data_IF_743260533030
#
_entry.id   IF_743260533030
#
_cell.length_a   1.000
_cell.length_b   1.000
_cell.length_c   1.000
_cell.angle_alpha   90.00
_cell.angle_beta   90.00
_cell.angle_gamma   90.00
#
_symmetry.space_group_name_H-M   'P 1'
#
loop_
_entity.id
_entity.type
_entity.pdbx_description
1 polymer ?
#
# COMPACT_ATOMS: atom_id res chain seq x y z
N UNK A 1 5.92 -10.07 10.22
CA UNK A 1 6.57 -8.96 10.00
C UNK A 1 5.03 -8.55 8.91
N UNK A 2 4.45 -7.30 9.49
CA UNK A 2 3.38 -6.47 8.60
C UNK A 2 3.23 -5.44 8.03
N UNK A 3 3.33 -5.30 6.65
CA UNK A 3 3.97 -4.22 5.68
C UNK A 3 2.55 -3.44 5.46
N UNK A 4 2.48 -2.66 5.33
CA UNK A 4 0.96 -1.41 4.66
C UNK A 4 1.97 -1.10 3.36
N UNK A 5 0.93 -1.39 2.18
CA UNK A 5 1.76 -1.69 0.89
C UNK A 5 1.13 0.06 -0.11
N UNK A 6 1.57 0.77 -0.35
CA UNK A 6 1.44 2.25 -0.91
C UNK A 6 0.68 1.95 -2.19
N UNK A 7 -0.22 2.32 -2.98
CA UNK A 7 -0.92 2.06 -4.06
C UNK A 7 0.03 2.19 -5.35
N UNK A 8 1.20 2.92 -5.08
CA UNK A 8 2.01 2.79 -6.46
C UNK A 8 2.63 1.75 -6.76
N UNK A 9 3.00 1.15 -5.27
CA UNK A 9 3.73 0.09 -5.78
C UNK A 9 2.67 -0.77 -6.30
N UNK A 10 1.31 -1.09 -5.33
CA UNK A 10 0.37 -2.14 -6.26
C UNK A 10 0.34 -1.83 -7.75
N UNK A 11 0.26 -0.39 -7.89
CA UNK A 11 0.16 -0.10 -9.54
C UNK A 11 1.57 -0.74 -10.76
N UNK A 12 2.11 -0.51 -10.17
CA UNK A 12 3.59 -1.18 -10.41
C UNK A 12 3.40 -2.46 -10.82
N UNK A 13 2.56 -3.36 -10.21
CA UNK A 13 2.28 -4.59 -10.69
C UNK A 13 1.24 -4.74 -11.68
N UNK A 14 0.21 -3.99 -11.57
CA UNK A 14 -1.24 -4.25 -12.40
C UNK A 14 -0.39 -3.44 -13.34
N UNK A 15 0.04 -2.41 -13.57
CA UNK A 15 -0.09 -1.72 -15.13
C UNK A 15 1.66 -2.18 -15.31
N UNK A 16 2.50 -2.91 -14.87
CA UNK A 16 3.50 -3.52 -15.54
C UNK A 16 4.89 -2.56 -15.77
N UNK A 17 4.93 -1.28 -14.45
CA UNK A 17 5.64 -0.24 -14.89
C UNK A 17 6.97 -0.76 -14.41
N UNK A 18 7.91 -0.08 -15.83
CA UNK A 18 9.23 0.04 -15.31
C UNK A 18 10.18 1.02 -15.31
N UNK A 19 10.66 1.24 -14.22
CA UNK A 19 11.53 0.27 -13.95
C UNK A 19 11.50 -0.65 -12.70
N UNK A 20 10.07 -0.28 -11.73
CA UNK A 20 9.57 -0.49 -10.78
C UNK A 20 9.29 -2.05 -10.65
N UNK A 21 8.74 -2.60 -11.52
CA UNK A 21 7.84 -3.67 -11.47
C UNK A 21 8.89 -4.57 -10.92
N UNK A 22 9.85 -4.82 -11.44
CA UNK A 22 10.95 -5.73 -10.75
C UNK A 22 10.43 -5.66 -9.01
N UNK A 23 10.91 -4.70 -8.46
CA UNK A 23 11.20 -4.68 -6.94
C UNK A 23 9.87 -5.18 -6.55
N UNK A 24 8.70 -4.30 -6.75
CA UNK A 24 7.07 -4.68 -6.35
C UNK A 24 6.74 -5.64 -6.50
N UNK A 25 7.42 -6.61 -7.60
CA UNK A 25 6.17 -7.93 -8.18
C UNK A 25 7.15 -9.19 -6.87
N UNK A 26 8.13 -8.17 -6.33
CA UNK A 26 9.12 -9.28 -5.58
C UNK A 26 8.49 -8.92 -3.86
N UNK A 27 7.91 -8.29 -4.11
CA UNK A 27 7.26 -7.65 -2.30
C UNK A 27 5.81 -8.30 -2.75
N UNK A 28 5.13 -8.71 -3.83
CA UNK A 28 4.03 -9.36 -3.90
C UNK A 28 4.32 -10.72 -3.61
N UNK A 29 5.29 -11.07 -3.73
CA UNK A 29 6.18 -12.66 -4.09
C UNK A 29 5.72 -12.87 -2.33
N UNK A 30 6.90 -11.80 -1.24
CA UNK A 30 6.77 -12.20 -0.40
C UNK A 30 5.29 -12.29 0.76
N UNK A 31 4.41 -11.68 -0.18
CA UNK A 31 3.25 -11.54 0.34
C UNK A 31 2.38 -12.92 0.13
N UNK A 32 2.44 -13.04 -0.97
CA UNK A 32 1.75 -14.17 -2.06
C UNK A 32 2.01 -16.04 -1.21
N UNK A 33 3.34 -15.60 -0.84
CA UNK A 33 3.92 -16.88 -0.17
C UNK A 33 3.96 -16.79 1.58
N UNK A 34 3.64 -15.99 2.30
CA UNK A 34 3.55 -15.62 3.60
C UNK A 34 4.19 -15.48 3.98
N UNK A 35 5.57 -15.28 3.42
CA UNK A 35 6.53 -14.78 4.44
C UNK A 35 6.87 -13.85 5.06
N UNK A 36 5.74 -12.67 4.72
CA UNK A 36 5.19 -11.23 5.27
C UNK A 36 3.92 -11.31 5.14
N UNK A 37 3.17 -10.62 5.88
CA UNK A 37 1.52 -9.95 5.84
C UNK A 37 1.82 -8.51 5.43
N UNK A 38 1.08 -8.78 4.14
CA UNK A 38 0.64 -7.67 3.34
C UNK A 38 -0.55 -7.07 3.78
N UNK A 39 -1.12 -5.64 3.70
CA UNK A 39 -1.79 -4.82 4.06
C UNK A 39 -1.83 -3.89 3.02
N UNK A 40 -3.20 -3.40 2.57
CA UNK A 40 -3.36 -2.32 1.73
C UNK A 40 -5.08 -1.86 2.26
N UNK A 41 -4.73 -0.48 2.24
CA UNK A 41 -5.98 0.09 2.48
C UNK A 41 -7.63 0.26 1.69
N UNK A 42 -8.44 0.39 2.02
CA UNK A 42 -9.58 0.34 1.65
C UNK A 42 -9.43 1.67 0.35
N UNK A 43 -8.80 2.65 0.90
CA UNK A 43 -8.68 3.86 0.19
C UNK A 43 -7.81 3.89 -1.07
N UNK A 44 -6.48 3.20 -0.61
CA UNK A 44 -5.75 2.39 -1.71
C UNK A 44 -6.48 2.28 -2.67
N UNK A 45 -7.25 0.86 -2.28
CA UNK A 45 -7.56 0.32 -3.49
C UNK A 45 -8.68 0.92 -4.59
N UNK A 46 -10.03 2.08 -3.62
CA UNK A 46 -10.57 2.78 -4.20
C UNK A 46 -9.63 4.05 -5.80
N UNK A 47 -8.71 4.66 -4.67
CA UNK A 47 -7.90 5.12 -5.66
C UNK A 47 -7.67 4.51 -6.37
N UNK A 48 -6.77 3.52 -6.82
CA UNK A 48 -6.46 1.96 -7.46
C UNK A 48 -7.56 2.20 -9.18
N UNK A 49 -8.88 1.91 -8.78
CA UNK A 49 -9.67 1.75 -9.29
C UNK A 49 -9.90 2.58 -10.06
N UNK A 50 -9.77 4.14 -9.65
CA UNK A 50 -9.96 5.44 -10.11
C UNK A 50 -9.06 5.65 -11.20
N UNK A 51 -7.45 5.69 -10.79
CA UNK A 51 -6.68 5.69 -11.67
C UNK A 51 -6.55 4.64 -13.11
N UNK A 52 -6.88 3.75 -12.74
CA UNK A 52 -7.23 2.74 -13.60
C UNK A 52 -8.56 2.89 -14.62
N UNK A 53 -9.24 3.41 -14.54
CA UNK A 53 -10.49 3.89 -14.44
C UNK A 53 -11.27 3.41 -15.98
N UNK A 54 -10.28 4.14 -17.14
CA UNK A 54 -10.21 3.83 -18.85
C UNK A 54 -9.75 2.28 -18.92
N UNK A 55 -9.34 1.62 -18.04
CA UNK A 55 -8.90 0.13 -18.34
C UNK A 55 -9.34 -0.82 -17.53
N UNK A 56 -10.15 -0.50 -16.47
CA UNK A 56 -11.67 -1.71 -16.15
C UNK A 56 -13.00 -1.07 -16.40
N UNK A 57 -13.10 -2.10 -16.71
CA UNK A 57 -14.79 -2.67 -16.59
C UNK A 57 -15.28 -3.02 -15.24
N UNK A 58 -16.71 -2.95 -15.02
CA UNK A 58 -17.00 -3.45 -13.65
C UNK A 58 -16.45 -4.93 -13.26
N UNK A 59 -16.68 -5.52 -14.42
CA UNK A 59 -16.29 -6.96 -14.12
C UNK A 59 -14.46 -7.39 -14.06
N UNK A 60 -13.95 -6.24 -14.16
CA UNK A 60 -12.57 -6.39 -14.51
C UNK A 60 -12.28 -5.86 -12.77
N UNK A 61 -12.71 -5.05 -12.14
CA UNK A 61 -12.49 -4.32 -10.86
C UNK A 61 -12.93 -5.20 -9.73
N UNK A 62 -13.98 -6.25 -10.07
CA UNK A 62 -14.03 -7.84 -9.35
C UNK A 62 -13.18 -8.30 -9.29
N UNK A 63 -12.36 -8.95 -10.70
CA UNK A 63 -11.39 -9.63 -10.40
C UNK A 63 -10.25 -9.32 -9.96
N UNK A 64 -10.02 -7.84 -10.03
CA UNK A 64 -8.54 -7.21 -9.57
C UNK A 64 -8.98 -7.72 -7.93
N UNK A 65 -10.02 -6.84 -7.85
CA UNK A 65 -10.45 -6.94 -6.12
C UNK A 65 -9.83 -8.65 -5.49
N UNK A 66 -10.37 -9.37 -5.82
CA UNK A 66 -10.96 -11.14 -5.63
C UNK A 66 -8.92 -11.90 -5.56
N UNK A 67 -8.60 -11.14 -6.57
CA UNK A 67 -7.15 -10.88 -6.71
C UNK A 67 -6.47 -10.96 -5.66
N UNK A 68 -6.33 -9.70 -5.58
CA UNK A 68 -5.40 -8.95 -4.00
C UNK A 68 -6.07 -9.33 -3.16
N UNK A 69 -7.22 -10.08 -2.85
CA UNK A 69 -7.47 -10.44 -1.31
C UNK A 69 -6.86 -11.97 -1.02
N UNK A 70 -6.20 -12.55 -2.63
CA UNK A 70 -5.85 -13.71 -2.20
C UNK A 70 -4.14 -13.29 -1.85
N UNK A 71 -3.46 -12.09 -2.01
CA UNK A 71 -2.52 -11.86 -1.58
C UNK A 71 -2.18 -11.10 -0.46
N UNK A 72 -3.12 -10.20 -0.09
CA UNK A 72 -3.44 -8.85 0.75
C UNK A 72 -4.67 -9.05 1.78
N UNK A 73 -4.20 -8.51 3.39
CA UNK A 73 -5.52 -8.21 3.42
C UNK A 73 -5.91 -6.45 3.66
N UNK A 74 -7.15 -6.63 2.95
CA UNK A 74 -7.85 -4.86 2.95
C UNK A 74 -7.59 -4.53 4.66
N UNK A 75 -7.73 -3.32 4.43
CA UNK A 75 -7.53 -2.46 5.98
C UNK A 75 -8.97 -1.46 5.90
N UNK A 76 -9.76 -1.32 6.62
CA UNK A 76 -10.89 -0.10 6.90
C UNK A 76 -10.52 0.66 6.91
N UNK A 77 -10.81 2.06 6.82
CA UNK A 77 -10.65 3.06 7.27
C UNK A 77 -11.64 3.10 8.38
N UNK A 78 -11.29 3.91 9.19
CA UNK A 78 -12.03 4.16 10.75
C UNK A 78 -12.13 5.47 10.56
N UNK A 79 -13.39 6.30 11.44
CA UNK A 79 -13.55 7.35 11.88
C UNK A 79 -11.98 7.81 12.62
N UNK A 80 -12.01 7.33 13.48
CA UNK A 80 -10.33 7.48 14.32
C UNK A 80 -9.15 7.66 13.43
N UNK A 81 -8.96 6.73 11.93
CA UNK A 81 -8.47 7.13 11.20
C UNK A 81 -8.05 8.36 10.82
N UNK A 82 -9.48 8.79 10.35
CA UNK A 82 -9.48 10.43 9.70
C UNK A 82 -9.38 11.22 10.61
N UNK A 83 -9.59 11.59 12.06
CA UNK A 83 -9.17 12.32 12.99
C UNK A 83 -8.10 12.61 13.37
N UNK A 84 -6.87 11.13 13.25
CA UNK A 84 -5.57 11.61 13.52
C UNK A 84 -5.38 11.88 12.50
N UNK A 85 -5.21 11.47 11.38
CA UNK A 85 -4.87 12.22 9.93
C UNK A 85 -4.62 13.59 10.63
N UNK A 86 -6.22 13.68 10.27
CA UNK A 86 -6.49 15.99 10.58
C UNK A 86 -5.42 16.09 11.56
N UNK A 87 -5.70 15.59 12.48
CA UNK A 87 -4.58 16.09 13.74
C UNK A 87 -2.99 15.98 13.20
N UNK A 88 -2.26 15.50 12.77
CA UNK A 88 -1.24 15.51 12.22
C UNK A 88 -0.62 16.30 11.20
N UNK A 89 -1.67 16.96 10.47
CA UNK A 89 -1.77 18.41 9.71
C UNK A 89 -0.67 18.45 8.73
N UNK A 90 -0.52 16.73 8.06
CA UNK A 90 0.79 16.61 7.10
C UNK A 90 -0.14 17.46 5.31
N UNK A 91 0.74 17.94 4.52
CA UNK A 91 0.61 18.35 3.75
C UNK A 91 -0.20 17.34 2.57
N UNK A 92 -0.12 16.57 2.49
CA UNK A 92 -0.81 15.44 2.17
C UNK A 92 -1.61 14.53 3.19
N UNK A 93 -3.16 14.85 3.09
CA UNK A 93 -3.96 14.40 4.13
C UNK A 93 -3.48 12.65 3.75
N UNK A 94 -3.75 12.40 2.78
CA UNK A 94 -4.09 10.91 1.98
C UNK A 94 -2.95 10.27 2.36
N UNK A 95 -1.64 10.65 2.75
CA UNK A 95 -0.49 10.46 3.33
C UNK A 95 -0.17 9.99 4.77
N UNK A 96 -1.08 11.02 5.33
CA UNK A 96 -1.20 11.11 6.78
C UNK A 96 -2.52 10.03 7.42
N UNK A 97 -3.53 9.71 6.48
CA UNK A 97 -4.66 8.33 6.16
C UNK A 97 -3.94 7.28 6.30
N UNK A 98 -2.70 7.31 5.48
CA UNK A 98 -2.59 5.95 5.57
C UNK A 98 -1.30 5.56 6.14
N UNK A 99 -0.67 6.50 6.94
CA UNK A 99 0.11 6.40 8.00
C UNK A 99 -0.30 6.17 9.75
N UNK A 100 -1.69 7.08 9.90
CA UNK A 100 -2.49 6.72 10.73
C UNK A 100 -3.03 5.04 11.04
N UNK A 101 -3.27 4.35 9.85
CA UNK A 101 -4.06 2.97 9.77
C UNK A 101 -2.72 2.14 9.62
N UNK A 102 -1.76 2.57 8.90
CA UNK A 102 -0.59 1.01 9.36
C UNK A 102 0.19 1.35 10.55
N UNK A 103 -0.57 2.65 11.55
CA UNK A 103 -0.07 2.32 13.27
C UNK A 103 -0.75 1.69 13.65
N UNK A 104 -2.32 1.79 13.47
CA UNK A 104 -3.27 1.60 14.09
C UNK A 104 -3.32 0.16 13.97
N UNK A 105 -2.90 -0.78 12.79
CA UNK A 105 -2.83 -1.96 12.59
C UNK A 105 -1.38 -2.62 13.05
N UNK A 106 -0.59 -2.08 13.72
CA UNK A 106 0.72 -2.65 14.19
C UNK A 106 1.53 -2.92 12.97
N UNK A 107 1.40 -1.85 11.49
CA UNK A 107 2.30 -2.04 10.73
C UNK A 107 3.97 -2.33 10.98
N UNK A 108 4.97 -2.87 10.68
CA UNK A 108 6.73 -2.90 10.96
C UNK A 108 6.84 -1.68 9.58
N UNK A 109 6.17 -1.72 8.62
CA UNK A 109 7.32 -1.33 7.87
C UNK A 109 6.01 -0.41 6.98
N UNK A 110 5.92 0.73 6.00
CA UNK A 110 5.00 0.91 4.93
C UNK A 110 5.97 0.83 3.74
N UNK A 111 5.61 0.30 2.69
CA UNK A 111 6.01 0.51 1.31
C UNK A 111 5.94 1.21 0.27
N UNK A 112 6.48 1.70 0.06
CA UNK A 112 6.30 3.17 -0.97
C UNK A 112 7.39 3.47 -2.06
N UNK A 113 7.03 4.42 -3.20
CA UNK A 113 8.17 4.81 -3.60
C UNK A 113 8.35 6.12 -3.18
N UNK A 114 7.63 6.60 -2.34
CA UNK A 114 7.85 7.74 -1.93
C UNK A 114 8.24 8.46 -0.40
N UNK A 115 8.88 7.86 -0.08
CA UNK A 115 9.55 7.40 1.03
C UNK A 115 9.59 8.63 2.00
N UNK A 116 9.79 10.13 0.91
CA UNK A 116 10.14 11.15 2.02
C UNK A 116 8.82 11.88 2.36
N UNK A 117 7.44 11.09 1.55
CA UNK A 117 6.38 11.41 2.13
C UNK A 117 6.03 11.61 3.31
N UNK A 118 6.75 10.18 3.72
CA UNK A 118 6.20 9.42 5.29
C UNK A 118 7.19 9.89 6.05
N UNK A 119 8.05 10.86 6.07
CA UNK A 119 9.16 11.31 7.04
C UNK A 119 8.78 11.23 8.33
N UNK A 120 7.46 11.84 8.55
CA UNK A 120 7.11 12.47 9.59
C UNK A 120 6.02 11.42 10.32
N UNK A 121 5.97 10.06 9.98
CA UNK A 121 5.25 8.64 10.33
C UNK A 121 6.61 8.13 11.75
N UNK A 122 5.42 7.62 12.24
CA UNK A 122 5.61 6.54 13.24
C UNK A 122 6.17 5.14 12.83
N UNK A 123 5.43 4.91 11.80
CA UNK A 123 5.52 3.51 11.12
C UNK A 123 7.12 3.99 9.71
N UNK A 124 8.19 3.14 10.09
CA UNK A 124 9.16 3.57 9.04
C UNK A 124 8.84 3.27 7.81
N UNK A 125 9.38 4.08 6.57
CA UNK A 125 8.98 3.57 5.07
C UNK A 125 9.68 3.38 4.57
N UNK A 126 9.97 2.17 3.68
CA UNK A 126 10.98 1.95 2.56
C UNK A 126 10.68 1.68 1.49
N UNK A 127 11.62 2.10 0.26
CA UNK A 127 11.20 1.57 -0.71
C UNK A 127 11.21 -0.11 -1.07
N UNK A 128 10.31 -0.83 -2.41
CA UNK A 128 10.68 -2.14 -2.44
C UNK A 128 12.03 -2.26 -2.37
N UNK A 129 13.54 -1.74 -3.35
CA UNK A 129 14.24 -2.13 -3.14
C UNK A 129 14.96 -2.07 -1.52
N UNK A 130 14.77 -1.27 -1.12
CA UNK A 130 15.64 -1.25 0.26
C UNK A 130 15.30 -1.74 1.42
N UNK A 131 13.59 -2.70 1.29
CA UNK A 131 13.16 -3.53 2.17
C UNK A 131 13.67 -4.65 1.74
N UNK A 132 13.81 -4.98 -0.04
CA UNK A 132 14.03 -6.05 -0.06
C UNK A 132 15.89 -6.44 0.15
N UNK A 133 16.54 -4.98 0.23
CA UNK A 133 18.23 -5.04 0.86
C UNK A 133 18.27 -5.49 1.78
N UNK A 134 17.66 -5.30 3.12
CA UNK A 134 16.79 -5.38 4.37
C UNK A 134 16.69 -6.95 4.87
N UNK A 135 15.89 -7.27 4.18
CA UNK A 135 15.32 -8.83 4.49
C UNK A 135 15.63 -9.61 3.62
N UNK A 136 16.95 -9.93 2.73
CA UNK A 136 16.82 -11.24 2.02
C UNK A 136 18.38 -11.77 2.59
#
# INVERSE_FOLDING_TARGET
MRLMIDGNVVLDVLQNREPHVADSAKIWKLCETNQVEGFVSGLTFANLVYIMRRELTPEKINEVFRSLELIFQFVDLTVSDLEKAADMQWDDYEDALQAAAAERIHADVIITRNVKDFRKSKVSAFTPAEFLERHT
#
